data_IF_302500427087
#
_entry.id   IF_302500427087
#
_cell.length_a   1.000
_cell.length_b   1.000
_cell.length_c   1.000
_cell.angle_alpha   90.00
_cell.angle_beta   90.00
_cell.angle_gamma   90.00
#
_symmetry.space_group_name_H-M   'P 1'
#
loop_
_entity.id
_entity.type
_entity.pdbx_description
1 polymer ?
#
# COMPACT_ATOMS: atom_id res chain seq x y z
N UNK A 1 -33.25 1.65 -27.61
CA UNK A 1 -32.23 2.80 -28.43
C UNK A 1 -30.90 2.30 -26.90
N UNK A 2 -31.86 2.38 -25.87
CA UNK A 2 -31.03 2.21 -24.50
C UNK A 2 -30.60 1.05 -23.93
N UNK A 3 -30.77 -0.04 -24.75
CA UNK A 3 -30.33 -1.27 -24.21
C UNK A 3 -28.94 -1.39 -25.38
N UNK A 4 -28.70 -1.06 -26.22
CA UNK A 4 -27.45 -0.63 -26.66
C UNK A 4 -26.18 0.09 -26.25
N UNK A 5 -26.79 1.04 -25.60
CA UNK A 5 -26.21 2.04 -25.14
C UNK A 5 -25.69 1.67 -23.86
N UNK A 6 -26.52 0.67 -23.06
CA UNK A 6 -26.14 -0.20 -21.81
C UNK A 6 -25.20 -1.43 -21.98
N UNK A 7 -25.47 -2.02 -23.33
CA UNK A 7 -24.66 -3.17 -23.75
C UNK A 7 -23.16 -2.64 -24.10
N UNK A 8 -23.09 -1.27 -24.59
CA UNK A 8 -21.64 -1.02 -25.05
C UNK A 8 -20.93 -0.10 -23.98
N UNK A 9 -21.54 0.76 -23.05
CA UNK A 9 -21.00 1.01 -21.66
C UNK A 9 -20.65 0.28 -20.61
N UNK A 10 -21.22 -1.27 -20.33
CA UNK A 10 -21.38 -2.01 -19.82
C UNK A 10 -19.76 -2.69 -19.99
N UNK A 11 -19.68 -3.23 -21.20
CA UNK A 11 -18.23 -3.92 -21.86
C UNK A 11 -17.35 -2.67 -21.41
N UNK A 12 -17.30 -1.26 -21.80
CA UNK A 12 -16.64 -0.37 -21.35
C UNK A 12 -15.87 -0.05 -20.47
N UNK A 13 -17.04 -0.04 -19.50
CA UNK A 13 -17.02 -0.09 -17.83
C UNK A 13 -16.27 -1.17 -17.17
N UNK A 14 -16.40 -2.43 -17.29
CA UNK A 14 -15.40 -3.41 -17.05
C UNK A 14 -14.30 -3.64 -17.41
N UNK A 15 -13.92 -3.20 -19.24
CA UNK A 15 -12.76 -2.92 -19.46
C UNK A 15 -11.88 -1.81 -19.27
N UNK A 16 -12.94 -0.63 -18.49
CA UNK A 16 -11.78 0.41 -17.67
C UNK A 16 -11.53 -0.38 -16.35
N UNK A 17 -12.87 -0.94 -15.76
CA UNK A 17 -11.89 -1.44 -14.27
C UNK A 17 -11.10 -2.67 -14.08
N UNK A 18 -11.06 -3.46 -15.47
CA UNK A 18 -10.14 -4.42 -15.65
C UNK A 18 -8.75 -3.73 -15.50
N UNK A 19 -8.65 -2.39 -16.60
CA UNK A 19 -7.66 -1.53 -16.56
C UNK A 19 -6.92 -0.90 -15.28
N UNK A 20 -8.05 -0.46 -14.27
CA UNK A 20 -7.70 0.45 -13.29
C UNK A 20 -6.72 -0.79 -12.17
N UNK A 21 -7.23 -1.74 -11.92
CA UNK A 21 -7.22 -2.88 -11.15
C UNK A 21 -5.63 -3.06 -11.93
N UNK A 22 -5.09 -3.53 -13.37
CA UNK A 22 -4.10 -4.02 -13.83
C UNK A 22 -2.69 -2.42 -13.68
N UNK A 23 -3.31 -1.56 -13.92
CA UNK A 23 -1.86 -0.56 -13.67
C UNK A 23 -2.17 0.38 -12.44
N UNK A 24 -2.78 -0.81 -11.13
CA UNK A 24 -3.04 -0.08 -9.91
C UNK A 24 -1.49 0.37 -9.49
N UNK A 25 -1.13 1.78 -9.03
CA UNK A 25 0.09 1.80 -8.06
C UNK A 25 -0.40 2.19 -6.64
N UNK A 26 0.25 2.24 -5.74
CA UNK A 26 0.12 3.03 -4.54
C UNK A 26 0.82 4.59 -4.74
N UNK A 27 -0.11 5.23 -4.07
CA UNK A 27 -0.17 6.84 -3.94
C UNK A 27 0.66 7.51 -3.08
N UNK A 28 1.86 8.18 -3.53
CA UNK A 28 3.07 8.81 -2.89
C UNK A 28 2.41 9.32 -1.29
N UNK A 29 1.50 9.22 -1.02
CA UNK A 29 1.27 10.14 0.63
C UNK A 29 0.09 8.39 1.23
N UNK A 30 0.08 7.61 0.04
CA UNK A 30 -0.64 6.85 0.35
C UNK A 30 0.33 5.15 1.36
N UNK A 31 -0.55 5.27 2.43
CA UNK A 31 0.24 3.97 3.66
C UNK A 31 0.07 2.82 2.98
N UNK A 32 0.63 1.54 3.19
CA UNK A 32 0.19 0.33 2.54
C UNK A 32 -1.11 -0.65 3.12
N UNK A 33 -1.55 -0.01 4.32
CA UNK A 33 -3.44 -0.10 4.92
C UNK A 33 -3.86 0.31 3.73
N UNK A 34 -4.17 1.61 3.66
CA UNK A 34 -5.06 2.36 2.72
C UNK A 34 -4.65 2.21 1.33
N UNK A 35 -4.00 1.56 0.85
CA UNK A 35 -3.15 0.92 -0.63
C UNK A 35 -4.12 -0.78 -0.62
N UNK A 36 -4.09 -1.07 0.48
CA UNK A 36 -4.12 -2.59 0.34
C UNK A 36 -6.06 -2.80 0.47
N UNK A 37 -6.37 -1.76 1.21
CA UNK A 37 -7.86 -1.40 1.25
C UNK A 37 -8.82 -1.11 -0.38
N UNK A 38 -7.86 0.16 -0.82
CA UNK A 38 -8.20 0.10 -2.08
C UNK A 38 -8.10 -0.34 -3.33
N UNK A 39 -7.22 -1.49 -3.20
CA UNK A 39 -7.27 -2.52 -4.16
C UNK A 39 -8.17 -3.61 -3.85
N UNK A 40 -8.55 -3.64 -2.65
CA UNK A 40 -9.67 -4.44 -2.08
C UNK A 40 -11.04 -3.98 -2.68
N UNK A 41 -11.23 -2.59 -2.80
CA UNK A 41 -12.76 -2.26 -3.56
C UNK A 41 -12.64 -2.48 -4.96
N UNK A 42 -11.29 -1.90 -5.37
CA UNK A 42 -11.29 -1.91 -6.90
C UNK A 42 -11.56 -3.45 -7.20
N UNK A 43 -10.81 -4.68 -6.45
CA UNK A 43 -11.67 -5.84 -6.76
C UNK A 43 -12.97 -6.37 -6.88
N UNK A 44 -13.54 -5.76 -5.87
CA UNK A 44 -15.03 -5.90 -5.44
C UNK A 44 -15.89 -5.72 -6.41
N UNK A 45 -15.52 -3.86 -6.91
CA UNK A 45 -16.42 -3.60 -8.17
C UNK A 45 -16.16 -3.68 -8.87
N UNK A 46 -15.07 -4.76 -9.67
CA UNK A 46 -15.29 -4.89 -10.68
C UNK A 46 -15.70 -6.85 -10.78
N UNK A 47 -16.23 -6.68 -11.60
CA UNK A 47 -17.33 -8.04 -11.82
C UNK A 47 -16.84 -8.48 -12.93
N UNK A 48 -16.35 -9.71 -12.33
CA UNK A 48 -15.94 -10.96 -13.35
C UNK A 48 -14.39 -10.13 -13.87
N UNK A 49 -13.74 -9.78 -13.07
CA UNK A 49 -12.40 -9.07 -13.18
C UNK A 49 -11.82 -10.25 -14.13
N UNK A 50 -11.97 -11.59 -13.92
CA UNK A 50 -11.20 -12.83 -14.61
C UNK A 50 -9.48 -12.77 -14.00
N UNK A 51 -8.93 -12.32 -13.54
CA UNK A 51 -7.59 -12.38 -12.85
C UNK A 51 -7.91 -13.61 -11.49
N UNK A 52 -6.33 -14.30 -11.58
CA UNK A 52 -6.32 -15.35 -10.76
C UNK A 52 -6.07 -14.66 -9.06
N UNK A 53 -6.19 -15.55 -7.94
CA UNK A 53 -5.64 -14.34 -6.81
C UNK A 53 -4.06 -14.34 -7.29
N UNK A 54 -2.99 -15.12 -7.83
CA UNK A 54 -1.74 -14.71 -7.90
C UNK A 54 -1.30 -13.92 -8.98
N UNK A 55 -2.54 -13.45 -9.72
CA UNK A 55 -2.05 -12.42 -10.37
C UNK A 55 -2.53 -11.24 -9.89
N UNK A 56 -3.42 -11.43 -9.00
CA UNK A 56 -4.28 -10.06 -8.12
C UNK A 56 -3.07 -9.41 -7.10
N UNK A 57 -2.26 -10.92 -6.88
CA UNK A 57 -1.19 -10.56 -5.30
C UNK A 57 0.04 -9.97 -6.19
N UNK A 58 0.61 -10.72 -7.41
CA UNK A 58 1.61 -9.90 -8.58
C UNK A 58 1.44 -8.45 -9.13
N UNK A 59 -0.01 -7.95 -8.86
CA UNK A 59 -0.22 -6.29 -9.67
C UNK A 59 -0.17 -5.82 -8.73
N UNK A 60 -1.04 -6.15 -7.15
CA UNK A 60 -0.58 -5.14 -6.08
C UNK A 60 0.57 -5.24 -5.70
N UNK A 61 1.65 -6.40 -5.33
CA UNK A 61 3.14 -6.16 -5.06
C UNK A 61 4.00 -5.32 -5.85
N UNK A 62 3.99 -5.01 -7.43
CA UNK A 62 4.51 -4.55 -8.17
C UNK A 62 3.90 -3.31 -8.22
N UNK A 63 2.32 -2.81 -7.88
CA UNK A 63 2.23 -1.43 -7.44
C UNK A 63 2.50 -0.65 -6.04
N UNK A 64 2.91 -1.34 -5.21
CA UNK A 64 3.71 -0.82 -4.43
C UNK A 64 5.08 0.04 -4.47
N UNK A 65 4.96 1.16 -3.69
CA UNK A 65 6.17 2.13 -3.56
C UNK A 65 7.50 1.07 -3.27
N UNK A 66 8.64 1.22 -3.47
CA UNK A 66 9.86 0.20 -3.31
C UNK A 66 9.83 -0.38 -1.93
N UNK A 67 10.26 1.46 -1.12
CA UNK A 67 10.36 0.89 0.33
C UNK A 67 9.28 -0.12 1.08
N UNK A 68 7.94 -0.38 1.01
CA UNK A 68 7.12 -1.00 1.32
C UNK A 68 7.68 -2.39 0.51
N UNK A 69 7.86 -2.55 -0.93
CA UNK A 69 7.95 -4.25 -1.51
C UNK A 69 9.41 -4.54 -0.83
N UNK A 70 10.42 -3.62 -0.65
CA UNK A 70 11.74 -4.26 -0.07
C UNK A 70 11.61 -4.75 1.83
N UNK A 71 10.45 -3.90 2.32
CA UNK A 71 9.87 -4.70 3.83
C UNK A 71 9.52 -5.26 3.57
N UNK A 72 8.72 -5.98 2.52
CA UNK A 72 7.92 -7.53 2.26
C UNK A 72 9.24 -8.62 2.26
N UNK A 73 9.86 -8.29 0.80
CA UNK A 73 10.84 -9.31 0.32
C UNK A 73 11.59 -9.43 1.47
N UNK A 74 12.22 -8.59 2.56
CA UNK A 74 12.79 -8.51 3.85
C UNK A 74 12.37 -10.03 5.23
N UNK A 75 11.73 -9.58 4.88
CA UNK A 75 10.44 -10.40 6.27
C UNK A 75 10.06 -11.65 5.37
N UNK A 76 9.80 -11.77 4.25
CA UNK A 76 9.18 -12.84 3.54
C UNK A 76 10.05 -13.35 2.33
N UNK A 77 11.25 -13.28 2.50
CA UNK A 77 12.03 -14.14 1.73
C UNK A 77 12.11 -15.00 0.31
N UNK A 78 11.23 -15.83 0.32
CA UNK A 78 10.86 -16.86 -0.28
C UNK A 78 9.61 -17.50 -0.62
N UNK A 79 8.82 -17.59 0.27
CA UNK A 79 7.59 -17.87 0.11
C UNK A 79 6.07 -17.43 0.26
N UNK A 80 6.15 -16.13 -0.42
CA UNK A 80 4.86 -15.26 -0.29
C UNK A 80 4.05 -14.76 -2.18
N UNK A 81 3.37 -16.03 -2.33
CA UNK A 81 2.35 -15.29 -3.52
C UNK A 81 1.40 -14.90 -3.28
N UNK A 82 1.17 -14.64 -1.81
CA UNK A 82 -0.32 -14.51 -1.12
C UNK A 82 -0.39 -13.34 0.10
N UNK A 83 -0.10 -12.13 -0.02
CA UNK A 83 -0.67 -11.55 1.43
C UNK A 83 -2.39 -11.82 1.63
N UNK A 84 -2.22 -13.17 2.61
CA UNK A 84 -3.52 -12.97 3.06
C UNK A 84 -3.68 -11.78 4.09
N UNK A 85 -5.28 -11.62 4.70
CA UNK A 85 -5.79 -10.46 5.41
C UNK A 85 -5.16 -10.50 6.89
N UNK A 86 -4.59 -11.39 7.47
CA UNK A 86 -3.87 -11.96 8.11
C UNK A 86 -2.24 -11.14 8.50
N UNK A 87 -1.66 -11.49 7.32
CA UNK A 87 -0.06 -11.29 7.09
C UNK A 87 -0.14 -9.85 6.47
N UNK A 88 -1.61 -9.22 6.09
CA UNK A 88 -1.23 -7.64 5.72
C UNK A 88 -1.42 -6.50 7.38
N UNK A 89 -2.33 -7.52 8.27
CA UNK A 89 -2.45 -6.79 9.30
C UNK A 89 -0.61 -6.82 10.49
N UNK A 90 -0.29 -8.06 9.60
CA UNK A 90 0.86 -8.02 10.93
C UNK A 90 1.76 -7.21 10.38
N UNK A 91 1.84 -6.96 8.91
CA UNK A 91 3.32 -5.85 8.20
C UNK A 91 2.61 -4.23 8.66
N UNK A 92 0.96 -3.87 8.78
CA UNK A 92 0.63 -2.68 9.13
C UNK A 92 1.19 -2.47 10.60
N UNK A 93 0.89 -3.08 11.04
CA UNK A 93 1.45 -3.41 12.88
C UNK A 93 2.64 -3.12 13.15
N UNK A 94 3.50 -3.64 12.14
CA UNK A 94 5.14 -3.39 12.01
C UNK A 94 5.40 -2.16 11.64
N UNK A 95 4.71 -1.71 10.77
CA UNK A 95 5.09 -0.35 9.65
C UNK A 95 4.54 0.71 10.67
N UNK A 96 3.53 0.45 11.76
CA UNK A 96 2.90 1.25 12.29
C UNK A 96 4.10 1.40 13.42
N UNK A 97 4.47 0.67 14.11
CA UNK A 97 5.88 0.19 15.22
C UNK A 97 6.93 1.35 14.97
N UNK A 98 7.43 1.00 13.47
CA UNK A 98 8.63 1.40 12.62
C UNK A 98 8.42 2.74 12.85
N UNK A 99 7.39 3.56 12.55
CA UNK A 99 6.96 4.35 12.21
C UNK A 99 7.08 5.39 13.62
N UNK A 100 6.59 4.74 14.50
CA UNK A 100 6.59 5.43 15.89
C UNK A 100 8.38 5.30 16.85
N UNK A 101 8.99 3.88 16.32
CA UNK A 101 10.42 4.15 16.50
C UNK A 101 10.90 5.62 15.66
N UNK A 102 10.61 5.71 14.87
CA UNK A 102 11.16 6.96 14.19
C UNK A 102 11.34 8.29 14.57
N UNK A 103 9.82 8.82 15.04
CA UNK A 103 9.23 9.65 15.89
C UNK A 103 9.75 9.66 17.24
N UNK A 104 10.09 8.68 17.86
CA UNK A 104 10.79 8.90 19.08
C UNK A 104 12.42 8.98 19.11
N UNK A 105 13.20 8.70 17.96
CA UNK A 105 14.28 9.19 17.83
C UNK A 105 14.48 10.68 17.21
N UNK A 106 13.51 11.29 16.31
CA UNK A 106 13.54 12.57 15.96
C UNK A 106 13.33 13.23 17.78
N UNK A 107 12.55 13.03 18.12
CA UNK A 107 12.48 13.52 19.36
C UNK A 107 13.25 13.62 20.35
N UNK A 108 14.05 12.55 20.45
CA UNK A 108 15.28 12.28 21.49
C UNK A 108 16.54 13.69 20.74
N UNK A 109 16.72 13.36 19.38
CA UNK A 109 17.84 14.54 18.38
C UNK A 109 17.05 15.52 18.91
N UNK A 110 15.94 16.42 18.68
CA UNK A 110 15.21 17.43 19.18
C UNK A 110 15.76 17.92 20.10
N UNK A 111 15.89 17.14 21.48
CA UNK A 111 15.92 17.20 22.87
C UNK A 111 17.69 17.57 23.07
N UNK A 112 18.33 16.74 22.53
CA UNK A 112 19.81 16.72 21.83
C UNK A 112 19.96 17.88 21.69
N UNK A 113 19.80 18.01 21.20
CA UNK A 113 19.85 19.54 20.03
C UNK A 113 19.50 20.65 21.12
N UNK A 114 18.30 20.68 21.77
CA UNK A 114 17.90 21.91 22.59
C UNK A 114 19.09 22.33 23.72
N UNK A 115 19.29 20.82 24.55
CA UNK A 115 20.95 20.76 25.40
C UNK A 115 21.59 21.42 25.03
N UNK A 116 22.47 21.12 24.00
CA UNK A 116 23.15 21.56 23.29
C UNK A 116 22.88 23.29 23.03
N UNK A 117 22.08 23.79 22.64
CA UNK A 117 22.09 25.39 22.47
C UNK A 117 22.04 25.75 24.10
N UNK A 118 21.33 25.05 25.06
CA UNK A 118 21.80 25.64 26.62
C UNK A 118 22.54 25.89 26.93
N UNK A 119 23.58 24.65 26.77
CA UNK A 119 25.09 24.34 27.28
C UNK A 119 26.11 25.74 26.69
N UNK A 120 25.77 26.06 25.05
CA UNK A 120 26.47 26.78 24.42
C UNK A 120 26.06 28.41 25.25
N UNK A 121 25.08 28.98 25.50
CA UNK A 121 24.51 29.95 26.64
C UNK A 121 25.49 29.96 27.93
N UNK A 122 25.83 28.92 28.44
CA UNK A 122 26.65 28.90 29.74
C UNK A 122 28.17 29.12 29.74
N UNK A 123 28.49 28.80 28.85
CA UNK A 123 29.95 28.98 28.17
C UNK A 123 30.45 30.08 27.78
#
# INVERSE_FOLDING_TARGET
MEAFVYWYLAGTIVVIQKKDIATFQQGSQENFWQAWERFGVLIRRTLNHGYSDDRLNEIFHNGLQENFREMIERRYPIEFRYVDLEQAKELCNHIEQVEALLDRELAIQSQIREFGKELKKLT
#
